data_IF_071488185346
#
_entry.id   IF_071488185346
#
_cell.length_a   1.000
_cell.length_b   1.000
_cell.length_c   1.000
_cell.angle_alpha   90.00
_cell.angle_beta   90.00
_cell.angle_gamma   90.00
#
_symmetry.space_group_name_H-M   'P 1'
#
loop_
_entity.id
_entity.type
_entity.pdbx_description
1 polymer ?
#
# COMPACT_ATOMS: atom_id res chain seq x y z
N UNK A 1 -9.64 12.80 2.39
CA UNK A 1 -9.05 13.33 3.86
C UNK A 1 -10.69 13.90 5.02
N UNK A 2 -11.71 14.54 4.63
CA UNK A 2 -12.79 14.42 5.81
C UNK A 2 -13.15 13.11 6.29
N UNK A 3 -13.23 12.18 5.09
CA UNK A 3 -13.79 11.03 5.95
C UNK A 3 -12.97 10.33 6.58
N UNK A 4 -11.81 10.26 6.13
CA UNK A 4 -10.87 9.61 7.14
C UNK A 4 -10.36 10.44 8.51
N UNK A 5 -10.46 11.34 8.46
CA UNK A 5 -10.83 12.86 9.62
C UNK A 5 -11.83 12.79 10.83
N UNK A 6 -13.15 12.17 10.12
CA UNK A 6 -14.40 11.61 11.02
C UNK A 6 -13.88 10.80 11.55
N UNK A 7 -13.77 9.62 10.88
CA UNK A 7 -13.31 8.22 11.31
C UNK A 7 -12.62 8.04 12.26
N UNK A 8 -11.35 9.11 12.30
CA UNK A 8 -10.29 8.82 13.32
C UNK A 8 -10.50 9.30 14.71
N UNK A 9 -11.85 10.31 14.71
CA UNK A 9 -12.15 10.29 15.88
C UNK A 9 -12.95 9.45 16.87
N UNK A 10 -13.42 8.37 15.97
CA UNK A 10 -14.03 7.10 16.45
C UNK A 10 -12.91 5.67 16.70
N UNK A 11 -11.67 6.09 16.51
CA UNK A 11 -10.69 5.47 16.94
C UNK A 11 -10.81 5.26 18.16
N UNK A 12 -10.26 4.05 19.29
CA UNK A 12 -9.74 3.87 20.76
C UNK A 12 -8.24 4.57 20.75
N UNK A 13 -8.05 4.57 22.23
CA UNK A 13 -6.22 4.49 21.68
C UNK A 13 -5.59 3.48 22.27
N UNK A 14 -4.89 2.84 22.43
CA UNK A 14 -3.86 1.51 22.16
C UNK A 14 -4.48 0.46 23.61
N UNK A 15 -4.55 1.59 24.72
CA UNK A 15 -4.76 0.97 25.61
C UNK A 15 -6.22 0.49 25.83
N UNK A 16 -7.27 1.21 24.90
CA UNK A 16 -8.27 0.78 24.90
C UNK A 16 -8.89 -0.30 23.43
N UNK A 17 -7.75 -0.34 22.87
CA UNK A 17 -8.27 -1.26 21.65
C UNK A 17 -8.97 -3.01 22.19
N UNK A 18 -9.59 -3.40 21.47
CA UNK A 18 -10.32 -4.62 21.68
C UNK A 18 -10.17 -5.33 19.98
N UNK A 19 -10.11 -6.41 20.61
CA UNK A 19 -10.08 -7.41 18.80
C UNK A 19 -11.44 -7.26 18.25
N UNK A 20 -12.37 -6.88 18.57
CA UNK A 20 -13.70 -6.42 18.08
C UNK A 20 -13.71 -5.74 17.00
N UNK A 21 -12.74 -4.24 17.86
CA UNK A 21 -12.74 -3.22 16.82
C UNK A 21 -12.24 -3.34 15.67
N UNK A 22 -11.42 -4.97 15.21
CA UNK A 22 -10.55 -5.36 14.02
C UNK A 22 -11.77 -5.92 12.96
N UNK A 23 -12.89 -6.17 13.79
CA UNK A 23 -13.52 -7.36 12.56
C UNK A 23 -15.15 -6.71 12.61
N UNK A 24 -15.00 -5.30 13.05
CA UNK A 24 -16.46 -4.49 12.51
C UNK A 24 -16.18 -3.15 11.73
N UNK A 25 -15.17 -3.39 11.23
CA UNK A 25 -14.31 -2.46 10.34
C UNK A 25 -14.27 -1.73 9.07
N UNK A 26 -14.91 -0.91 8.37
CA UNK A 26 -14.35 -0.51 6.96
C UNK A 26 -13.41 -0.87 6.06
N UNK A 27 -12.02 -0.51 7.29
CA UNK A 27 -10.98 -0.54 7.11
C UNK A 27 -9.80 -1.95 7.75
N UNK A 28 -8.79 -2.01 6.94
CA UNK A 28 -7.77 -3.02 7.00
C UNK A 28 -6.58 -2.84 8.26
N UNK A 29 -6.43 -3.96 9.02
CA UNK A 29 -5.81 -4.11 10.13
C UNK A 29 -4.93 -2.34 11.05
N UNK A 30 -3.69 -2.76 9.35
CA UNK A 30 -2.43 -2.24 9.82
C UNK A 30 -3.10 -0.82 9.54
N UNK A 31 -4.13 -0.22 8.99
CA UNK A 31 -4.39 0.97 8.66
C UNK A 31 -5.30 1.83 10.38
N UNK A 32 -6.20 0.80 10.35
CA UNK A 32 -6.60 1.02 12.01
C UNK A 32 -5.30 1.50 12.82
N UNK A 33 -4.34 0.01 12.97
CA UNK A 33 -3.39 0.02 14.01
C UNK A 33 -2.54 1.36 13.84
N UNK A 34 -1.95 1.66 12.49
CA UNK A 34 -1.49 3.10 12.67
C UNK A 34 -2.37 4.39 13.10
N UNK A 35 -3.77 4.55 13.12
CA UNK A 35 -4.66 5.40 13.59
C UNK A 35 -4.48 5.40 14.97
N UNK A 36 -4.55 4.12 15.57
CA UNK A 36 -4.63 4.19 17.00
C UNK A 36 -3.56 4.09 17.71
N UNK A 37 -2.27 3.77 17.37
CA UNK A 37 -0.74 4.13 17.33
C UNK A 37 -0.82 6.05 17.16
N UNK A 38 -1.22 6.77 16.48
CA UNK A 38 -1.39 7.64 15.82
C UNK A 38 -2.03 8.72 17.28
N UNK A 39 -3.45 8.19 17.43
CA UNK A 39 -4.10 8.98 18.24
C UNK A 39 -3.50 8.78 20.00
N UNK A 40 -3.13 7.85 20.17
CA UNK A 40 -2.05 7.48 21.09
C UNK A 40 -1.21 8.64 21.85
N UNK A 41 -0.53 8.78 20.60
CA UNK A 41 0.84 9.74 20.84
C UNK A 41 -0.07 11.00 20.58
N UNK A 42 -0.70 11.63 20.20
CA UNK A 42 -1.39 12.58 20.14
C UNK A 42 -2.84 12.62 19.00
N UNK A 43 -4.08 13.06 19.64
CA UNK A 43 -5.33 13.39 19.37
C UNK A 43 -4.96 14.10 18.20
N UNK A 44 -4.44 14.05 17.10
CA UNK A 44 -4.61 15.29 16.33
C UNK A 44 -4.18 14.30 15.11
N UNK A 45 -5.31 13.92 13.65
CA UNK A 45 -5.37 13.14 12.43
C UNK A 45 -3.71 14.23 11.78
N UNK A 46 -3.03 15.28 12.16
CA UNK A 46 -2.23 15.73 11.47
C UNK A 46 -1.09 14.83 11.45
N UNK A 47 -1.07 14.50 12.99
CA UNK A 47 0.03 13.36 13.12
C UNK A 47 -0.42 12.06 12.06
N UNK A 48 -1.27 11.35 11.42
CA UNK A 48 -1.30 10.31 10.55
C UNK A 48 -0.88 10.53 9.83
N UNK A 49 -1.21 12.06 8.43
CA UNK A 49 -0.50 12.79 7.71
C UNK A 49 0.55 12.76 7.50
N UNK A 50 1.44 13.14 8.52
CA UNK A 50 2.76 13.17 8.87
C UNK A 50 3.60 11.98 8.77
N UNK A 51 3.07 11.19 9.37
CA UNK A 51 3.72 9.71 9.63
C UNK A 51 3.70 9.44 8.32
N UNK A 52 2.59 8.92 7.37
CA UNK A 52 2.09 8.61 5.57
C UNK A 52 3.32 9.32 5.14
N UNK A 53 3.37 10.48 5.19
CA UNK A 53 3.92 11.27 4.12
C UNK A 53 5.63 11.20 4.54
N UNK A 54 6.27 11.23 5.54
CA UNK A 54 7.41 10.85 5.47
C UNK A 54 7.41 9.01 5.20
N UNK A 55 6.43 8.22 5.55
CA UNK A 55 6.69 6.64 4.45
C UNK A 55 7.11 6.95 3.48
N UNK A 56 6.08 7.91 2.64
CA UNK A 56 6.04 8.35 1.29
C UNK A 56 7.40 8.58 1.25
N UNK A 57 7.84 9.75 1.67
CA UNK A 57 8.67 10.52 1.24
C UNK A 57 10.36 9.42 1.13
N UNK A 58 10.38 8.94 2.25
CA UNK A 58 11.89 7.73 2.32
C UNK A 58 11.85 6.55 1.49
N UNK A 59 10.44 5.89 1.02
CA UNK A 59 10.13 4.64 0.44
C UNK A 59 10.53 5.39 -1.36
N UNK A 60 10.01 6.38 -1.60
CA UNK A 60 9.75 6.54 -2.61
C UNK A 60 11.36 7.20 -3.28
N UNK A 61 12.03 7.86 -2.16
CA UNK A 61 13.28 8.73 -2.30
C UNK A 61 14.35 7.48 -2.64
N UNK A 62 14.03 6.29 -1.92
CA UNK A 62 14.78 5.26 -2.32
C UNK A 62 14.67 4.51 -3.74
N UNK A 63 13.39 4.57 -3.75
CA UNK A 63 12.97 3.49 -5.18
C UNK A 63 13.75 4.58 -6.49
N UNK A 64 13.33 5.92 -6.41
CA UNK A 64 13.82 7.01 -7.39
C UNK A 64 15.17 6.77 -7.40
N UNK A 65 16.25 6.83 -6.24
CA UNK A 65 17.53 7.16 -6.50
C UNK A 65 18.16 5.65 -6.68
N UNK A 66 17.15 4.63 -6.57
CA UNK A 66 17.95 2.93 -7.84
C UNK A 66 17.38 3.06 -8.85
N UNK A 67 16.50 3.52 -9.32
CA UNK A 67 15.97 3.18 -10.66
C UNK A 67 16.41 4.67 -11.46
N UNK A 68 16.87 6.13 -11.13
CA UNK A 68 17.26 6.82 -11.79
C UNK A 68 18.18 7.80 -11.28
N UNK A 69 19.26 7.70 -12.35
CA UNK A 69 20.22 8.60 -11.82
C UNK A 69 20.30 9.96 -11.75
N UNK A 70 19.02 10.70 -12.23
CA UNK A 70 19.24 12.00 -12.37
C UNK A 70 18.40 12.59 -11.29
N UNK A 71 18.25 12.32 -9.74
CA UNK A 71 17.49 12.59 -8.56
C UNK A 71 16.41 13.53 -8.77
N UNK A 72 16.84 14.52 -9.01
CA UNK A 72 16.07 16.22 -9.17
C UNK A 72 15.30 16.15 -10.50
N UNK A 73 15.28 15.34 -11.33
CA UNK A 73 14.31 15.73 -12.65
C UNK A 73 13.17 14.11 -11.82
N UNK A 74 13.56 13.41 -11.02
CA UNK A 74 12.99 12.22 -10.57
C UNK A 74 11.98 12.94 -9.77
N UNK A 75 12.22 13.67 -8.98
CA UNK A 75 11.52 14.09 -7.68
C UNK A 75 10.49 15.21 -8.42
N UNK A 76 11.08 16.22 -9.53
CA UNK A 76 10.08 16.97 -9.34
C UNK A 76 8.75 16.09 -10.49
N UNK A 77 9.27 15.19 -11.67
CA UNK A 77 8.48 14.13 -11.71
C UNK A 77 7.64 13.44 -11.11
N UNK A 78 7.79 13.07 -10.07
CA UNK A 78 7.37 12.24 -9.16
C UNK A 78 5.97 12.89 -8.13
N UNK A 79 6.58 14.41 -8.03
CA UNK A 79 5.63 15.83 -7.45
C UNK A 79 4.28 16.02 -8.10
N UNK A 80 4.59 16.23 -9.80
CA UNK A 80 4.09 16.37 -10.40
C UNK A 80 3.00 15.52 -11.25
N UNK A 81 3.30 14.30 -11.92
CA UNK A 81 3.10 13.34 -12.36
C UNK A 81 2.08 12.22 -11.24
N UNK A 82 2.44 12.36 -10.29
CA UNK A 82 2.09 10.90 -9.53
C UNK A 82 0.61 11.78 -8.14
N UNK A 83 0.58 12.87 -8.09
CA UNK A 83 -0.07 13.86 -7.92
C UNK A 83 0.07 13.80 -5.95
N UNK A 84 1.21 13.69 -5.84
CA UNK A 84 1.79 13.45 -4.45
C UNK A 84 0.87 14.00 -3.57
N UNK A 85 0.11 15.24 -3.35
CA UNK A 85 -0.54 15.80 -2.63
C UNK A 85 -1.67 15.02 -2.32
N UNK A 86 -2.32 14.26 -3.77
CA UNK A 86 -3.46 14.04 -3.61
C UNK A 86 -3.37 12.52 -2.70
N UNK A 87 -2.37 11.76 -3.26
CA UNK A 87 -2.56 10.81 -2.71
C UNK A 87 -2.23 10.44 -0.87
N UNK A 88 -1.57 11.80 -0.46
CA UNK A 88 -1.19 11.74 0.76
C UNK A 88 -2.59 12.71 1.61
N UNK A 89 -3.53 12.96 0.81
CA UNK A 89 -4.84 13.45 1.49
C UNK A 89 -6.04 13.16 1.25
N UNK A 90 -6.39 11.91 0.21
CA UNK A 90 -7.43 11.58 -0.70
C UNK A 90 -7.39 9.72 -0.41
N UNK A 91 -5.92 9.29 -0.85
CA UNK A 91 -5.95 8.26 -0.90
C UNK A 91 -5.26 7.56 -0.27
N UNK A 92 -4.76 7.78 0.93
CA UNK A 92 -3.52 7.47 2.08
C UNK A 92 -3.36 6.05 2.18
N UNK A 93 -4.23 5.30 1.95
CA UNK A 93 -3.96 3.85 2.32
C UNK A 93 -3.58 2.50 1.15
N UNK A 94 -4.03 3.48 0.01
CA UNK A 94 -3.56 3.11 -1.43
C UNK A 94 -2.14 3.22 -1.31
N UNK A 95 -1.45 4.46 -1.03
CA UNK A 95 -0.54 5.63 -1.30
C UNK A 95 0.64 4.41 -0.66
N UNK A 96 0.21 4.15 1.00
CA UNK A 96 0.90 3.37 1.29
C UNK A 96 1.35 2.24 1.31
N UNK A 97 0.26 1.12 0.59
CA UNK A 97 -0.17 0.07 0.27
C UNK A 97 1.23 -0.07 -1.20
N UNK A 98 0.83 0.60 -2.03
CA UNK A 98 1.98 1.19 -3.13
C UNK A 98 3.62 2.01 -2.65
N UNK A 99 3.38 2.05 -1.60
CA UNK A 99 5.24 2.23 -1.42
C UNK A 99 5.73 1.15 -0.98
N UNK A 100 5.30 0.09 0.02
CA UNK A 100 5.14 -0.99 0.23
C UNK A 100 5.68 -2.13 -1.29
N UNK A 101 5.17 -1.70 -2.13
CA UNK A 101 4.82 -2.53 -3.25
C UNK A 101 6.29 -2.16 -3.57
N UNK A 102 6.45 -0.79 -3.82
CA UNK A 102 7.98 -0.41 -4.73
C UNK A 102 9.12 -1.14 -3.68
N UNK A 103 9.06 -1.44 -2.21
CA UNK A 103 9.88 -1.84 -1.58
C UNK A 103 9.90 -3.43 -2.00
N UNK A 104 8.84 -4.35 -2.40
CA UNK A 104 8.90 -5.60 -2.74
C UNK A 104 9.56 -5.53 -4.15
N UNK A 105 9.06 -4.44 -4.77
CA UNK A 105 9.93 -4.64 -6.32
C UNK A 105 11.78 -4.34 -6.45
N UNK A 106 12.32 -3.71 -5.65
CA UNK A 106 13.57 -3.15 -4.90
C UNK A 106 14.05 -4.73 -4.18
N UNK A 107 13.22 -5.16 -3.49
CA UNK A 107 13.39 -6.32 -3.06
C UNK A 107 13.40 -7.66 -3.68
N UNK A 108 13.11 -7.63 -4.62
CA UNK A 108 13.03 -8.65 -6.29
C UNK A 108 13.97 -8.58 -6.65
N UNK A 109 14.30 -7.38 -6.86
CA UNK A 109 16.05 -7.17 -7.93
C UNK A 109 17.34 -7.72 -7.09
N UNK A 110 17.16 -7.46 -5.63
CA UNK A 110 17.95 -7.94 -5.06
C UNK A 110 17.68 -9.34 -4.78
N UNK A 111 17.39 -9.80 -5.29
CA UNK A 111 16.77 -11.67 -5.20
C UNK A 111 16.60 -11.79 -3.51
N UNK A 112 15.67 -11.05 -2.80
CA UNK A 112 15.69 -10.92 -1.24
C UNK A 112 13.95 -11.77 -0.96
N UNK A 113 13.90 -12.67 -1.39
CA UNK A 113 12.86 -13.43 -1.51
C UNK A 113 11.13 -12.95 -0.14
N UNK A 114 12.22 -13.47 0.92
CA UNK A 114 11.32 -13.17 2.38
C UNK A 114 11.15 -11.83 2.59
N UNK A 115 12.46 -10.97 2.34
CA UNK A 115 11.49 -9.52 1.93
C UNK A 115 10.38 -9.13 1.18
N UNK A 116 10.49 -9.77 -0.03
CA UNK A 116 9.09 -9.56 -0.84
C UNK A 116 8.17 -9.93 -0.11
N UNK A 117 8.11 -11.17 0.32
CA UNK A 117 6.93 -11.89 0.93
C UNK A 117 6.28 -10.85 2.31
N UNK A 118 7.40 -10.28 3.07
CA UNK A 118 6.81 -9.48 4.02
C UNK A 118 6.70 -8.00 3.65
N UNK A 119 7.48 -7.56 2.74
CA UNK A 119 6.63 -6.36 2.22
C UNK A 119 4.84 -6.08 1.54
N UNK A 120 4.73 -7.65 0.80
CA UNK A 120 3.36 -7.75 0.00
C UNK A 120 2.45 -7.63 1.23
N UNK A 121 2.61 -8.66 2.36
CA UNK A 121 1.65 -9.26 3.28
C UNK A 121 1.27 -7.58 4.08
N UNK A 122 2.41 -6.73 4.05
CA UNK A 122 2.49 -5.66 4.81
C UNK A 122 1.58 -4.67 3.88
N UNK A 123 1.45 -4.86 2.36
CA UNK A 123 0.81 -3.77 1.64
C UNK A 123 -0.53 -4.24 1.56
N UNK A 124 -1.13 -5.45 1.63
CA UNK A 124 -2.17 -6.21 1.86
C UNK A 124 -2.86 -5.50 3.11
N UNK A 125 -2.20 -5.89 4.25
CA UNK A 125 -2.55 -5.22 5.40
C UNK A 125 -3.13 -3.92 5.43
N UNK A 126 -2.63 -2.90 4.46
CA UNK A 126 -2.95 -1.60 4.54
C UNK A 126 -3.97 -1.41 3.83
N UNK A 127 -4.33 -2.64 2.68
CA UNK A 127 -4.83 -1.95 1.78
C UNK A 127 -5.35 -3.41 0.82
N UNK A 128 -6.43 -4.25 0.85
CA UNK A 128 -6.70 -5.65 0.68
C UNK A 128 -6.75 -5.51 -1.08
N UNK A 129 -6.85 -4.40 -2.24
CA UNK A 129 -7.06 -4.54 -3.62
C UNK A 129 -5.04 -4.13 -3.78
N UNK A 130 -4.15 -3.96 -3.22
CA UNK A 130 -2.91 -4.14 -3.22
C UNK A 130 -2.50 -5.51 -3.83
N UNK A 131 -3.16 -6.63 -3.38
CA UNK A 131 -2.86 -8.27 -3.71
C UNK A 131 -3.19 -8.09 -5.44
N UNK A 132 -4.03 -7.05 -5.83
CA UNK A 132 -4.63 -7.49 -7.22
C UNK A 132 -3.42 -6.73 -7.96
N UNK A 133 -2.81 -5.68 -7.84
CA UNK A 133 -1.24 -4.70 -8.31
C UNK A 133 -0.36 -5.99 -8.46
N UNK A 134 -0.24 -6.66 -7.33
CA UNK A 134 0.98 -7.34 -7.09
C UNK A 134 0.86 -8.44 -7.79
N UNK A 135 -0.45 -9.41 -7.92
CA UNK A 135 -0.84 -10.30 -8.88
C UNK A 135 -0.43 -9.75 -9.86
N UNK A 136 -1.19 -8.97 -10.73
CA UNK A 136 -0.46 -8.35 -12.20
C UNK A 136 0.81 -7.97 -12.64
N UNK A 137 1.53 -7.50 -11.80
CA UNK A 137 3.10 -7.81 -11.71
C UNK A 137 3.77 -8.73 -11.37
N UNK A 138 3.10 -9.82 -10.95
CA UNK A 138 4.04 -10.81 -10.45
C UNK A 138 3.83 -12.06 -11.86
N UNK A 139 2.63 -11.17 -12.09
CA UNK A 139 2.01 -12.48 -13.44
C UNK A 139 2.64 -11.87 -14.38
N UNK A 140 3.13 -10.18 -15.17
CA UNK A 140 4.16 -10.35 -15.66
C UNK A 140 5.47 -10.60 -15.44
N UNK A 141 5.70 -10.61 -14.73
CA UNK A 141 6.83 -11.13 -14.47
C UNK A 141 7.26 -12.22 -14.61
N UNK A 142 6.50 -13.26 -13.97
CA UNK A 142 6.42 -14.38 -14.91
C UNK A 142 6.27 -14.82 -16.11
N UNK A 143 5.18 -14.31 -16.49
CA UNK A 143 5.58 -14.06 -18.18
C UNK A 143 6.76 -13.93 -19.08
N UNK A 144 7.17 -13.13 -18.43
CA UNK A 144 8.51 -12.41 -19.06
C UNK A 144 9.60 -13.65 -18.77
N UNK A 145 9.60 -14.12 -17.91
CA UNK A 145 10.72 -15.05 -17.00
C UNK A 145 11.04 -16.38 -17.13
N UNK A 146 9.20 -16.80 -17.75
CA UNK A 146 8.66 -18.28 -17.76
C UNK A 146 8.21 -18.05 -19.51
N UNK A 147 8.23 -19.34 -20.02
CA UNK A 147 7.99 -20.10 -21.34
C UNK A 147 6.16 -19.66 -21.35
N UNK A 148 6.26 -19.59 -22.83
CA UNK A 148 4.63 -18.58 -23.19
C UNK A 148 3.55 -19.27 -22.12
N UNK A 149 3.55 -20.90 -22.24
CA UNK A 149 2.60 -21.90 -21.61
C UNK A 149 1.65 -21.36 -20.35
N UNK A 150 2.94 -20.60 -19.96
CA UNK A 150 2.06 -20.15 -18.32
C UNK A 150 1.40 -18.85 -18.18
N UNK A 151 1.18 -18.14 -19.59
CA UNK A 151 0.66 -16.99 -19.63
C UNK A 151 -1.16 -17.20 -19.60
N UNK A 152 -1.22 -18.23 -20.48
CA UNK A 152 -2.83 -18.65 -20.18
C UNK A 152 -3.42 -18.58 -18.46
N UNK A 153 -2.94 -19.36 -17.56
CA UNK A 153 -3.09 -19.38 -16.33
C UNK A 153 -3.41 -18.54 -15.89
N UNK A 154 -2.51 -17.54 -15.78
CA UNK A 154 -1.92 -15.98 -15.24
C UNK A 154 -3.10 -15.40 -15.83
N UNK A 155 -3.33 -15.52 -16.94
CA UNK A 155 -4.72 -13.90 -17.56
C UNK A 155 -6.05 -14.41 -16.41
N UNK A 156 -6.11 -15.73 -16.53
CA UNK A 156 -7.34 -16.47 -16.29
C UNK A 156 -7.60 -15.89 -14.90
N UNK A 157 -6.43 -16.26 -14.25
CA UNK A 157 -6.72 -16.00 -12.95
C UNK A 157 -6.89 -14.36 -12.41
N UNK A 158 -6.40 -13.47 -13.15
CA UNK A 158 -7.11 -11.85 -13.20
C UNK A 158 -7.87 -11.40 -14.05
N UNK A 159 -8.85 -12.31 -15.18
CA UNK A 159 -10.34 -11.73 -14.97
C UNK A 159 -10.52 -13.05 -13.56
N UNK A 160 -10.79 -13.79 -13.61
CA UNK A 160 -11.42 -14.36 -12.67
C UNK A 160 -11.92 -13.80 -11.31
N UNK A 161 -10.57 -13.33 -10.87
CA UNK A 161 -10.13 -12.57 -9.73
C UNK A 161 -11.24 -11.23 -8.89
N UNK A 162 -11.17 -10.46 -9.84
CA UNK A 162 -12.16 -9.42 -10.20
C UNK A 162 -13.97 -9.61 -9.65
N UNK A 163 -14.11 -10.89 -10.97
CA UNK A 163 -15.40 -11.59 -10.80
C UNK A 163 -15.88 -11.99 -9.39
N UNK A 164 -14.76 -12.92 -8.82
CA UNK A 164 -15.02 -13.83 -7.63
C UNK A 164 -15.12 -12.74 -6.07
N UNK A 165 -14.16 -11.30 -6.64
CA UNK A 165 -14.19 -10.33 -5.02
C UNK A 165 -15.40 -9.44 -5.73
N UNK A 166 -16.05 -9.10 -6.35
CA UNK A 166 -17.32 -8.67 -6.72
C UNK A 166 -18.20 -9.02 -5.66
N UNK A 167 -18.34 -10.28 -5.00
CA UNK A 167 -19.88 -10.25 -3.87
C UNK A 167 -18.85 -10.09 -2.74
N UNK A 168 -17.65 -9.84 -2.33
CA UNK A 168 -17.51 -9.27 -0.78
C UNK A 168 -17.03 -7.62 -0.91
N UNK A 169 -17.28 -6.45 -2.09
CA UNK A 169 -17.22 -5.32 -1.81
C UNK A 169 -19.03 -5.09 -1.71
N UNK A 170 -19.60 -5.57 -1.80
CA UNK A 170 -21.77 -5.26 -1.29
C UNK A 170 -21.69 -6.01 -0.07
#
# INVERSE_FOLDING_TARGET
TVVYMDDFKYYPDLFHLRWNDFSDVRYEPFWILLNVCCKTLCNDFFLVQCVISMIHIVIWGKFVKKVCPTLCFSMVLFYYMFEYTKQNMEVMREAVALAFFLLAILALDERKTWKVMLYVITAFLFHKFSLVVFGLFFGFYLVYSLKKIYVLPVIAFFIIMPIVQRDWIY
#
